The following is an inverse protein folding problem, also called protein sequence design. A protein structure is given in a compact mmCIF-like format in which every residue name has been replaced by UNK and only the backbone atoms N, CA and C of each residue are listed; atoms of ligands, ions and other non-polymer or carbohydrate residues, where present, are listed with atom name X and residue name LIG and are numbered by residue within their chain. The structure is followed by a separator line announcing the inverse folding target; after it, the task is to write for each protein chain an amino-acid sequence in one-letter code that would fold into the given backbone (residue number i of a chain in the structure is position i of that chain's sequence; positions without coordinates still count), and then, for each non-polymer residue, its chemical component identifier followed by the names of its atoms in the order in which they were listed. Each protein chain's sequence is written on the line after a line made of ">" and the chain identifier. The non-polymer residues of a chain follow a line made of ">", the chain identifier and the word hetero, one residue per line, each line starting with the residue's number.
data_IF_171474427308
#
_entry.id   IF_171474427308
#
_cell.length_a   1.000
_cell.length_b   1.000
_cell.length_c   1.000
_cell.angle_alpha   90.00
_cell.angle_beta   90.00
_cell.angle_gamma   90.00
#
_symmetry.space_group_name_H-M   'P 1'
#
loop_
_entity.id
_entity.type
_entity.pdbx_description
1 polymer ?
#
# COMPACT_ATOMS: atom_id res chain seq x y z
N UNK A 1 -18.93 9.71 -15.51
CA UNK A 1 -17.90 10.51 -14.78
C UNK A 1 -16.18 9.86 -13.95
N UNK A 2 -16.87 8.63 -13.61
CA UNK A 2 -15.77 7.72 -13.19
C UNK A 2 -15.04 7.44 -14.05
N UNK A 3 -14.91 7.21 -14.74
CA UNK A 3 -13.99 6.72 -16.06
C UNK A 3 -13.34 7.52 -16.48
N UNK A 4 -13.58 9.20 -16.54
CA UNK A 4 -12.78 10.16 -17.00
C UNK A 4 -11.74 10.38 -15.59
N UNK A 5 -11.91 10.22 -14.93
CA UNK A 5 -10.67 10.11 -13.82
C UNK A 5 -10.23 8.97 -13.71
N UNK A 6 -10.34 8.09 -13.75
CA UNK A 6 -9.17 7.02 -14.05
C UNK A 6 -8.03 7.38 -15.71
N UNK A 7 -8.82 7.94 -16.86
CA UNK A 7 -8.00 8.35 -17.83
C UNK A 7 -7.52 9.15 -17.88
N UNK A 8 -7.70 9.97 -16.59
CA UNK A 8 -6.17 11.16 -15.88
C UNK A 8 -5.46 10.91 -15.39
N UNK A 9 -5.64 9.53 -14.30
CA UNK A 9 -4.71 9.08 -13.63
C UNK A 9 -3.63 8.35 -14.23
N UNK A 10 -2.18 9.21 -13.36
CA UNK A 10 -1.18 8.50 -14.15
C UNK A 10 -0.42 7.10 -13.88
N UNK A 11 -0.44 6.14 -14.49
CA UNK A 11 0.47 4.82 -14.13
C UNK A 11 1.35 4.55 -14.30
N UNK A 12 1.93 4.34 -13.77
CA UNK A 12 3.90 4.28 -13.88
C UNK A 12 4.30 3.42 -15.56
N UNK A 13 3.89 2.18 -14.81
CA UNK A 13 3.73 1.18 -15.92
C UNK A 13 2.19 0.93 -16.15
N UNK A 14 1.64 1.36 -17.90
CA UNK A 14 0.17 0.91 -18.71
C UNK A 14 -0.07 -0.38 -17.79
N UNK A 15 -1.23 -0.30 -17.94
CA UNK A 15 -1.86 -1.49 -17.22
C UNK A 15 -2.40 -2.36 -18.35
N UNK A 16 -2.67 -3.75 -18.15
CA UNK A 16 -3.18 -4.56 -19.32
C UNK A 16 -4.59 -4.18 -18.72
N UNK A 17 -5.44 -4.77 -20.53
CA UNK A 17 -6.86 -4.51 -20.27
C UNK A 17 -7.53 -5.42 -18.92
N UNK A 18 -7.18 -6.27 -18.54
CA UNK A 18 -7.83 -6.61 -17.56
C UNK A 18 -8.08 -6.02 -16.15
N UNK A 19 -6.50 -5.43 -15.73
CA UNK A 19 -6.09 -4.87 -14.81
C UNK A 19 -7.17 -3.46 -14.23
N UNK A 20 -6.63 -2.83 -15.71
CA UNK A 20 -7.55 -1.65 -15.96
C UNK A 20 -9.33 -1.55 -15.31
N UNK A 21 -9.59 -2.56 -16.43
CA UNK A 21 -11.39 -3.17 -15.92
C UNK A 21 -11.33 -3.46 -14.21
N UNK A 22 -10.66 -3.95 -13.95
CA UNK A 22 -10.71 -4.00 -12.19
C UNK A 22 -10.37 -3.13 -11.31
N UNK A 23 -9.45 -1.82 -11.52
CA UNK A 23 -9.94 -0.41 -11.54
C UNK A 23 -10.74 -0.09 -11.59
N UNK A 24 -11.02 0.10 -12.91
CA UNK A 24 -12.27 0.80 -13.26
C UNK A 24 -13.66 0.59 -12.27
N UNK A 25 -13.80 -0.33 -11.91
CA UNK A 25 -15.11 -1.17 -10.99
C UNK A 25 -14.97 -1.55 -9.98
N UNK A 26 -14.09 -1.35 -9.34
CA UNK A 26 -13.43 -1.84 -7.92
C UNK A 26 -12.54 -0.69 -6.97
N UNK A 27 -11.74 0.58 -7.76
CA UNK A 27 -10.87 1.37 -6.71
C UNK A 27 -11.76 1.58 -5.46
N UNK A 28 -12.97 2.47 -5.74
CA UNK A 28 -13.72 2.92 -4.67
C UNK A 28 -14.41 2.49 -4.10
N UNK A 29 -14.37 0.78 -3.89
CA UNK A 29 -14.98 -0.24 -2.92
C UNK A 29 -13.86 -0.11 -1.51
N UNK A 30 -14.74 0.13 -0.56
CA UNK A 30 -14.09 -0.09 0.90
C UNK A 30 -13.57 -1.72 0.99
N UNK A 31 -14.39 -2.55 0.61
CA UNK A 31 -13.52 -3.73 1.20
C UNK A 31 -13.99 -4.75 -0.72
N UNK A 32 -12.77 -5.42 -0.63
CA UNK A 32 -12.97 -6.43 -2.23
C UNK A 32 -12.17 -7.22 -2.09
N UNK A 33 -12.19 -8.45 -2.62
CA UNK A 33 -11.54 -9.48 -2.48
C UNK A 33 -10.70 -9.88 -4.20
N UNK A 34 -9.64 -9.95 -4.46
CA UNK A 34 -8.83 -9.91 -5.64
C UNK A 34 -8.92 -11.13 -6.55
N UNK A 35 -9.17 -12.18 -6.90
CA UNK A 35 -8.82 -13.70 -7.06
C UNK A 35 -8.38 -13.59 -8.46
N UNK A 36 -7.26 -13.39 -8.69
CA UNK A 36 -6.72 -13.83 -9.63
C UNK A 36 -5.29 -15.07 -10.09
N UNK A 37 -5.01 -15.44 -11.16
CA UNK A 37 -4.48 -15.97 -11.55
C UNK A 37 -2.83 -15.53 -10.72
N UNK A 38 -2.05 -16.76 -10.78
CA UNK A 38 -0.22 -16.12 -10.85
C UNK A 38 -0.13 -15.31 -12.19
N UNK A 39 0.43 -14.41 -11.71
CA UNK A 39 1.14 -13.59 -13.14
C UNK A 39 0.20 -12.91 -13.78
N UNK A 40 -1.01 -12.30 -13.27
CA UNK A 40 -2.11 -11.77 -13.72
C UNK A 40 -1.36 -9.89 -12.84
N UNK A 41 -0.61 -9.40 -12.38
CA UNK A 41 -0.46 -8.38 -11.75
C UNK A 41 -1.06 -8.17 -10.74
N UNK A 42 -1.90 -9.15 -9.66
CA UNK A 42 -2.19 -8.66 -8.51
C UNK A 42 -1.66 -7.35 -7.45
N UNK A 43 -0.11 -7.23 -7.82
CA UNK A 43 0.48 -6.36 -6.77
C UNK A 43 -0.32 -4.57 -7.66
N UNK A 44 0.00 -4.85 -8.94
CA UNK A 44 0.10 -3.84 -9.39
C UNK A 44 -1.44 -3.23 -9.31
N UNK A 45 -2.05 -3.89 -9.01
CA UNK A 45 -4.27 -3.66 -9.07
C UNK A 45 -4.09 -3.09 -7.69
N UNK A 46 -3.60 -3.76 -6.95
CA UNK A 46 -3.29 -3.15 -5.60
C UNK A 46 -2.41 -1.70 -5.16
N UNK A 47 -1.98 -1.25 -5.59
CA UNK A 47 -0.83 -0.21 -5.37
C UNK A 47 -1.41 0.66 -6.29
N UNK A 48 -2.07 0.88 -7.34
CA UNK A 48 -2.83 1.09 -8.32
C UNK A 48 -4.01 2.00 -7.07
N UNK A 49 -4.68 0.49 -6.65
CA UNK A 49 -5.65 1.09 -5.98
C UNK A 49 -5.10 2.11 -5.08
N UNK A 50 -4.54 1.39 -3.77
CA UNK A 50 -3.89 2.64 -3.04
C UNK A 50 -3.79 3.96 -3.21
N UNK A 51 -2.74 4.27 -4.77
CA UNK A 51 -2.47 5.73 -4.98
C UNK A 51 -3.56 5.95 -5.55
N UNK A 52 -4.74 5.86 -6.07
CA UNK A 52 -5.99 6.07 -6.29
C UNK A 52 -6.50 6.86 -5.15
N UNK A 53 -7.10 6.18 -4.26
CA UNK A 53 -7.77 6.47 -3.17
C UNK A 53 -6.82 7.86 -2.50
N UNK A 54 -5.63 7.59 -2.44
CA UNK A 54 -4.80 8.94 -1.90
C UNK A 54 -5.17 10.26 -2.35
N UNK A 55 -5.07 9.86 -4.16
CA UNK A 55 -5.08 10.97 -5.03
C UNK A 55 -6.40 12.19 -4.84
N UNK A 56 -7.22 11.25 -4.56
CA UNK A 56 -8.43 11.55 -4.19
C UNK A 56 -9.10 11.86 -2.38
N UNK A 57 -7.87 12.01 -1.52
CA UNK A 57 -7.91 12.38 -0.67
C UNK A 57 -8.40 11.34 0.95
N UNK A 58 -9.03 10.10 0.26
CA UNK A 58 -9.35 9.51 0.94
C UNK A 58 -8.94 8.79 2.09
N UNK A 59 -7.60 7.93 1.43
CA UNK A 59 -6.76 7.70 2.62
C UNK A 59 -5.03 8.44 2.29
N UNK A 60 -4.90 8.52 3.56
CA UNK A 60 -2.67 9.54 3.75
C UNK A 60 -2.28 7.78 3.94
N UNK A 61 -2.61 6.52 4.55
CA UNK A 61 -1.73 5.59 4.50
C UNK A 61 -2.06 4.28 4.63
N UNK A 62 -1.63 3.40 4.18
CA UNK A 62 -1.47 1.86 4.07
C UNK A 62 -0.74 1.07 4.48
N UNK A 63 -1.68 -0.37 4.97
CA UNK A 63 -1.13 -0.81 5.70
C UNK A 63 -1.01 -2.58 4.96
N UNK A 64 0.13 -2.94 4.62
CA UNK A 64 0.06 -3.81 3.53
C UNK A 64 0.80 -5.04 4.72
N UNK A 65 0.01 -6.48 4.40
CA UNK A 65 0.12 -7.62 5.51
C UNK A 65 0.18 -8.78 4.70
N UNK A 66 1.80 -9.77 4.41
CA UNK A 66 2.10 -10.62 3.63
C UNK A 66 2.83 -11.52 4.49
N UNK A 67 2.93 -12.60 3.48
CA UNK A 67 3.40 -13.98 4.42
C UNK A 67 5.03 -13.30 4.53
N UNK A 68 5.51 -14.09 5.56
CA UNK A 68 7.16 -13.64 5.89
C UNK A 68 8.34 -13.24 4.61
N UNK A 69 7.55 -14.81 4.10
CA UNK A 69 8.58 -14.69 2.84
C UNK A 69 8.63 -13.75 1.68
N UNK A 70 7.95 -13.12 1.37
CA UNK A 70 7.32 -12.12 0.67
C UNK A 70 7.48 -11.00 1.23
N UNK A 71 7.00 -10.49 2.44
CA UNK A 71 6.27 -9.16 2.88
C UNK A 71 7.94 -8.44 2.52
N UNK A 72 8.98 -8.34 2.49
CA UNK A 72 10.20 -7.54 1.97
C UNK A 72 10.17 -7.14 0.36
N UNK A 73 9.42 -8.40 -0.25
CA UNK A 73 9.67 -8.09 -1.75
C UNK A 73 8.91 -6.62 -1.87
N UNK A 74 7.47 -6.16 -1.24
CA UNK A 74 7.00 -5.37 -1.14
C UNK A 74 7.72 -3.52 -0.87
N UNK A 75 8.55 -3.78 -0.82
CA UNK A 75 9.22 -2.74 -0.30
C UNK A 75 10.59 -2.17 -0.98
N UNK A 76 10.61 -3.50 -1.30
CA UNK A 76 12.01 -4.08 -2.21
C UNK A 76 12.04 -3.72 -4.06
N UNK A 77 10.88 -4.34 -4.21
CA UNK A 77 10.48 -4.18 -5.59
C UNK A 77 9.19 -3.76 -6.06
N UNK A 78 7.72 -4.53 -5.38
CA UNK A 78 6.77 -4.05 -5.96
C UNK A 78 6.60 -2.63 -5.83
N UNK A 79 6.36 -2.01 -4.40
CA UNK A 79 6.16 -0.43 -4.31
C UNK A 79 6.76 0.47 -5.33
N UNK A 80 8.03 0.38 -5.49
CA UNK A 80 9.08 1.01 -6.48
C UNK A 80 8.83 0.95 -7.74
N UNK A 81 8.10 -0.30 -8.24
CA UNK A 81 7.98 -0.68 -9.33
C UNK A 81 6.69 0.04 -9.99
N UNK A 82 5.50 -0.02 -8.99
CA UNK A 82 4.33 0.12 -9.60
C UNK A 82 3.75 1.51 -8.77
N UNK A 83 3.97 1.88 -8.20
CA UNK A 83 3.53 3.42 -7.55
C UNK A 83 4.22 4.27 -8.23
N UNK A 84 3.14 5.12 -8.75
CA UNK A 84 3.44 6.42 -9.58
C UNK A 84 4.23 7.49 -8.99
N UNK A 85 4.82 8.08 -10.12
CA UNK A 85 6.29 9.22 -9.65
C UNK A 85 5.32 9.93 -8.79
N UNK A 86 4.22 10.77 -9.26
CA UNK A 86 3.57 11.95 -8.59
C UNK A 86 3.40 11.40 -7.07
N UNK A 87 3.07 10.30 -7.00
CA UNK A 87 2.74 9.88 -5.18
C UNK A 87 4.18 10.23 -4.72
N UNK A 88 4.12 11.40 -4.11
CA UNK A 88 5.37 11.17 -2.62
C UNK A 88 4.84 10.60 -1.43
N UNK A 89 5.73 8.92 -1.12
CA UNK A 89 5.91 8.46 -0.25
C UNK A 89 6.71 8.15 0.69
N UNK A 90 6.51 7.67 1.97
CA UNK A 90 7.35 7.30 3.03
C UNK A 90 6.94 5.72 3.00
N UNK A 91 7.52 4.77 2.83
CA UNK A 91 7.56 3.24 3.37
C UNK A 91 8.13 2.74 4.34
N UNK A 92 7.91 1.53 5.49
CA UNK A 92 9.02 1.36 6.42
C UNK A 92 8.40 -0.26 6.85
N UNK A 93 9.18 -0.95 6.85
CA UNK A 93 8.76 -2.20 6.88
C UNK A 93 8.93 -2.84 8.74
N UNK A 94 8.12 -3.50 8.93
CA UNK A 94 7.95 -3.54 10.40
C UNK A 94 8.93 -4.81 11.18
N UNK A 95 9.59 -4.82 12.05
CA UNK A 95 10.24 -6.14 12.39
C UNK A 95 10.46 -5.84 14.20
N UNK A 96 10.63 -6.73 14.99
CA UNK A 96 10.40 -6.71 16.08
C UNK A 96 11.28 -6.58 16.44
N UNK A 97 13.04 -6.26 16.15
CA UNK A 97 14.12 -6.02 16.41
C UNK A 97 15.12 -5.17 15.43
N UNK A 98 14.40 -4.37 15.03
CA UNK A 98 14.57 -3.07 13.68
C UNK A 98 16.18 -2.74 14.16
N UNK A 99 16.71 -2.78 12.83
CA UNK A 99 18.21 -2.34 12.31
C UNK A 99 17.99 -0.41 13.03
N UNK A 100 19.11 -0.04 12.95
CA UNK A 100 18.83 1.85 13.03
C UNK A 100 18.48 1.88 12.20
N UNK A 101 18.75 1.90 10.58
CA UNK A 101 17.81 2.58 9.20
C UNK A 101 16.31 2.34 9.67
N UNK A 102 16.22 0.99 10.27
CA UNK A 102 14.17 0.32 9.87
C UNK A 102 13.64 1.32 11.11
N UNK A 103 14.41 1.36 12.16
CA UNK A 103 14.03 2.15 13.01
C UNK A 103 13.57 3.51 12.89
N UNK A 104 14.60 4.47 12.48
CA UNK A 104 14.30 5.44 11.76
C UNK A 104 13.23 6.00 10.20
N UNK A 105 13.12 4.82 9.46
CA UNK A 105 12.21 4.61 8.67
C UNK A 105 10.57 4.41 9.21
N UNK A 106 10.86 3.66 10.09
CA UNK A 106 9.14 3.30 11.19
C UNK A 106 8.93 4.91 11.91
N UNK A 107 9.91 5.55 12.21
CA UNK A 107 9.42 7.01 13.30
C UNK A 107 9.39 7.77 12.28
N UNK A 108 9.57 8.22 10.72
CA UNK A 108 9.57 8.67 9.73
C UNK A 108 7.61 8.69 9.24
N UNK A 109 7.28 7.67 9.56
CA UNK A 109 6.11 7.21 9.53
C UNK A 109 4.94 7.74 10.54
N UNK A 110 5.47 8.56 11.50
CA UNK A 110 4.39 9.45 12.32
C UNK A 110 4.76 10.53 12.27
N UNK A 111 5.42 11.38 11.32
CA UNK A 111 5.71 12.67 10.93
C UNK A 111 4.39 13.28 10.67
N UNK A 112 3.88 14.23 10.70
CA UNK A 112 2.67 15.01 10.29
C UNK A 112 3.11 15.86 8.66
N UNK A 113 2.74 14.84 7.70
CA UNK A 113 3.28 15.58 6.58
C UNK A 113 2.28 14.73 5.65
N UNK A 114 2.05 15.53 4.47
CA UNK A 114 0.94 14.84 3.47
C UNK A 114 1.70 13.31 2.40
N UNK A 115 2.65 13.38 2.71
CA UNK A 115 3.02 11.91 1.96
C UNK A 115 2.59 10.86 2.33
N UNK A 116 2.34 9.35 1.44
CA UNK A 116 1.28 8.74 1.89
C UNK A 116 2.16 7.66 2.42
N UNK A 117 2.00 7.64 3.48
CA UNK A 117 2.18 5.82 5.01
C UNK A 117 1.65 5.04 4.58
N UNK A 118 3.24 4.17 4.10
CA UNK A 118 3.06 2.83 4.00
C UNK A 118 3.69 1.71 4.68
N UNK A 119 2.81 1.00 5.52
CA UNK A 119 3.82 0.38 6.86
C UNK A 119 3.45 -1.09 6.04
N UNK A 120 4.15 -2.34 6.16
CA UNK A 120 4.83 -3.27 5.51
C UNK A 120 5.01 -4.30 6.74
N UNK A 121 4.18 -5.26 6.96
CA UNK A 121 4.61 -5.99 8.24
C UNK A 121 4.12 -7.76 7.63
N UNK A 122 4.85 -8.48 8.50
CA UNK A 122 4.32 -9.31 7.96
C UNK A 122 3.12 -10.18 8.82
N UNK A 123 2.08 -11.37 8.03
CA UNK A 123 0.75 -12.01 8.90
C UNK A 123 1.46 -12.59 10.38
N UNK A 124 2.98 -13.01 10.92
CA UNK A 124 3.30 -14.33 11.33
C UNK A 124 3.07 -12.50 13.00
N UNK A 125 3.62 -11.25 12.49
CA UNK A 125 3.40 -10.22 13.74
C UNK A 125 2.32 -9.95 14.28
N UNK A 126 1.19 -9.98 14.05
CA UNK A 126 -0.39 -9.76 13.77
C UNK A 126 -0.28 -10.76 15.23
N UNK A 127 0.58 -11.90 15.44
CA UNK A 127 -0.13 -12.83 16.30
C UNK A 127 0.58 -12.89 17.57
N UNK A 128 2.04 -11.50 17.44
CA UNK A 128 2.60 -10.83 18.86
C UNK A 128 1.68 -9.88 18.68
N UNK A 129 1.88 -9.24 20.33
CA UNK A 129 0.69 -8.24 21.22
C UNK A 129 1.64 -7.43 20.77
N UNK A 130 3.46 -6.89 20.42
CA UNK A 130 3.88 -5.75 20.08
C UNK A 130 3.57 -5.43 18.44
N UNK A 131 3.54 -6.65 17.67
CA UNK A 131 2.94 -5.99 16.25
C UNK A 131 1.58 -5.79 16.06
N UNK A 132 0.54 -6.56 16.81
CA UNK A 132 -0.54 -6.17 16.70
C UNK A 132 -0.68 -4.48 17.00
N UNK A 133 -0.36 -4.47 18.42
CA UNK A 133 -0.82 -2.99 19.08
C UNK A 133 0.15 -2.03 18.12
N UNK A 134 1.54 -2.47 17.39
CA UNK A 134 1.79 -1.58 16.24
C UNK A 134 0.83 -1.05 15.02
N UNK A 135 0.54 -2.10 14.27
CA UNK A 135 -1.12 -1.88 13.49
C UNK A 135 -2.14 -1.31 13.93
N UNK A 136 -2.78 -1.65 14.82
CA UNK A 136 -3.84 -1.08 15.16
C UNK A 136 -3.87 0.63 16.05
N UNK A 137 -2.12 0.40 16.46
CA UNK A 137 -2.15 2.37 16.47
C UNK A 137 -1.88 3.28 15.21
N UNK A 138 -1.68 2.41 14.62
CA UNK A 138 -0.52 2.88 12.84
C UNK A 138 -2.41 3.39 12.40
N UNK A 139 -3.26 1.96 11.95
CA UNK A 139 -4.80 2.55 11.92
C UNK A 139 -5.63 3.27 12.42
N UNK A 140 -5.46 3.51 13.37
CA UNK A 140 -6.19 4.12 14.32
C UNK A 140 -5.40 6.13 14.20
N UNK A 141 -4.58 6.11 13.94
CA UNK A 141 -4.09 7.50 14.27
C UNK A 141 -4.04 7.96 12.65
N UNK A 142 -3.79 7.00 11.52
CA UNK A 142 -3.76 7.55 9.90
C UNK A 142 -5.59 7.24 9.68
N UNK A 143 -5.61 7.97 8.14
CA UNK A 143 -6.82 7.41 7.17
C UNK A 143 -6.17 5.90 6.54
N UNK A 144 -6.20 5.05 6.97
CA UNK A 144 -5.43 3.88 6.22
C UNK A 144 -6.43 2.72 5.81
N UNK A 145 -5.57 2.31 4.47
CA UNK A 145 -5.58 1.79 3.66
C UNK A 145 -5.61 -0.09 4.20
#
# INVERSE_FOLDING_TARGET
>A
MENLWIDRYRFKNQPFEHQKKYLEQFWKRPVAALFADMGTGKSFMVINNLAMLYDVGKINSALIIAPKGVYRNWVDEELPKHLPDHVVHRTALWTPNPRKAEREELENLWEVTEDLKILVMNVEALSTTKGFEYAKRFAMYTKCF
#
